data_IF_269026143754
#
_entry.id   IF_269026143754
#
_cell.length_a   1.000
_cell.length_b   1.000
_cell.length_c   1.000
_cell.angle_alpha   90.00
_cell.angle_beta   90.00
_cell.angle_gamma   90.00
#
_symmetry.space_group_name_H-M   'P 1'
#
loop_
_entity.id
_entity.type
_entity.pdbx_description
1 polymer ?
#
# COMPACT_ATOMS: atom_id res chain seq x y z
N UNK A 1 6.54 -13.90 -13.68
CA UNK A 1 5.19 -13.41 -12.37
C UNK A 1 6.04 -13.26 -11.41
N UNK A 2 6.74 -14.03 -10.78
CA UNK A 2 7.48 -13.97 -9.23
C UNK A 2 7.74 -12.79 -8.85
N UNK A 3 8.10 -11.51 -9.72
CA UNK A 3 8.69 -10.48 -9.73
C UNK A 3 7.27 -9.33 -8.96
N UNK A 4 6.17 -9.16 -9.98
CA UNK A 4 4.94 -8.63 -9.60
C UNK A 4 4.66 -9.16 -8.77
N UNK A 5 4.14 -9.92 -7.67
CA UNK A 5 3.47 -10.93 -6.52
C UNK A 5 4.69 -10.42 -5.38
N UNK A 6 6.01 -10.31 -5.55
CA UNK A 6 6.72 -9.78 -4.49
C UNK A 6 7.00 -8.31 -4.29
N UNK A 7 6.65 -7.47 -5.19
CA UNK A 7 6.66 -5.99 -4.92
C UNK A 7 5.20 -5.69 -4.61
N UNK A 8 4.14 -6.60 -4.71
CA UNK A 8 2.94 -6.26 -4.24
C UNK A 8 2.74 -6.86 -2.98
N UNK A 9 3.82 -7.96 -2.67
CA UNK A 9 3.64 -8.31 -1.35
C UNK A 9 4.42 -7.30 -0.20
N UNK A 10 5.61 -6.58 -0.29
CA UNK A 10 6.30 -5.96 -0.12
C UNK A 10 5.21 -4.88 0.36
N UNK A 11 4.72 -4.04 -0.62
CA UNK A 11 3.63 -2.58 -0.51
C UNK A 11 2.47 -2.92 0.23
N UNK A 12 2.51 -4.40 1.14
CA UNK A 12 1.19 -5.01 1.10
C UNK A 12 1.75 -4.91 2.87
N UNK A 13 3.21 -5.18 2.94
CA UNK A 13 3.52 -5.14 4.01
C UNK A 13 4.12 -4.08 5.04
N UNK A 14 4.44 -3.05 3.80
CA UNK A 14 4.14 -1.54 4.41
C UNK A 14 3.30 -0.64 4.56
N UNK A 15 1.99 -1.33 4.12
CA UNK A 15 0.55 -0.70 3.88
C UNK A 15 0.48 -0.95 5.53
N UNK A 16 0.89 -2.40 5.98
CA UNK A 16 0.19 -3.59 7.38
C UNK A 16 1.20 -2.50 8.54
N UNK A 17 2.69 -2.01 8.06
CA UNK A 17 3.31 -1.72 8.91
C UNK A 17 2.69 0.06 9.43
N UNK A 18 2.02 0.66 7.92
CA UNK A 18 1.81 1.66 8.64
C UNK A 18 0.54 1.73 9.01
N UNK A 19 -0.43 0.59 8.84
CA UNK A 19 -2.24 0.68 9.81
C UNK A 19 -1.68 0.13 11.48
N UNK A 20 -0.89 -0.09 11.33
CA UNK A 20 -0.63 -0.84 12.88
C UNK A 20 0.25 0.45 13.47
N UNK A 21 0.94 1.38 12.87
CA UNK A 21 1.46 2.57 13.57
C UNK A 21 0.26 3.46 13.66
N UNK A 22 -0.60 3.81 13.10
CA UNK A 22 -1.95 4.53 13.07
C UNK A 22 -2.85 3.92 14.44
N UNK A 23 -3.12 2.39 14.31
CA UNK A 23 -3.50 1.81 15.23
C UNK A 23 -2.86 2.12 16.73
N UNK A 24 -1.25 2.28 16.52
CA UNK A 24 -0.99 2.09 17.81
C UNK A 24 -0.83 3.95 18.54
N UNK A 25 -1.09 4.66 17.52
CA UNK A 25 -0.98 5.91 18.09
C UNK A 25 -3.02 6.17 18.43
N UNK A 26 -3.37 5.41 18.65
CA UNK A 26 -5.03 5.68 19.40
C UNK A 26 -4.68 5.41 21.06
N UNK A 27 -5.56 6.16 21.55
CA UNK A 27 -5.03 6.07 23.25
C UNK A 27 -5.98 4.62 23.64
N UNK A 28 -5.49 3.84 24.51
CA UNK A 28 -6.59 2.66 24.34
C UNK A 28 -7.27 3.09 25.10
N UNK A 29 -9.01 2.99 24.73
CA UNK A 29 -10.34 2.81 25.11
C UNK A 29 -11.62 2.17 24.76
N UNK A 30 -11.96 0.92 25.63
CA UNK A 30 -12.79 0.84 26.03
C UNK A 30 -14.28 0.74 25.49
N UNK A 31 -14.81 0.63 24.25
CA UNK A 31 -15.76 0.50 24.13
C UNK A 31 -16.18 -0.55 22.33
N UNK A 32 -16.57 -1.73 22.14
CA UNK A 32 -17.05 -2.54 21.28
C UNK A 32 -17.74 -1.86 20.31
N UNK A 33 -18.44 -0.94 20.65
CA UNK A 33 -19.07 -0.08 19.57
C UNK A 33 -18.18 1.00 18.89
N UNK A 34 -16.75 1.29 18.89
CA UNK A 34 -16.09 1.93 18.32
C UNK A 34 -14.91 1.66 17.86
N UNK A 35 -15.12 0.16 18.07
CA UNK A 35 -14.10 -0.05 17.22
C UNK A 35 -14.70 -1.17 15.80
N UNK A 36 -16.00 -1.42 15.83
CA UNK A 36 -16.72 -1.38 14.53
C UNK A 36 -17.02 -0.19 13.67
N UNK A 37 -17.09 1.08 14.75
CA UNK A 37 -17.01 2.14 13.92
C UNK A 37 -16.07 2.36 13.09
N UNK A 38 -14.82 2.31 13.87
CA UNK A 38 -13.97 2.35 13.83
C UNK A 38 -13.44 1.25 12.11
N UNK A 39 -13.24 -0.32 12.50
CA UNK A 39 -13.28 -0.69 11.36
C UNK A 39 -13.30 -0.05 9.75
N UNK A 40 -15.25 0.54 10.03
CA UNK A 40 -16.05 1.05 8.90
C UNK A 40 -15.04 2.10 8.27
N UNK A 41 -14.60 2.89 9.48
CA UNK A 41 -14.22 4.52 9.03
C UNK A 41 -12.56 3.60 8.51
N UNK A 42 -11.97 3.45 8.55
CA UNK A 42 -10.58 2.89 8.26
C UNK A 42 -10.97 2.44 6.60
N UNK A 43 -12.03 1.54 6.38
CA UNK A 43 -11.95 1.18 5.12
C UNK A 43 -12.56 2.00 4.20
N UNK A 44 -13.19 2.84 4.84
CA UNK A 44 -13.80 4.40 3.99
C UNK A 44 -12.28 5.39 3.61
N UNK A 45 -11.70 5.53 4.42
CA UNK A 45 -10.28 6.17 4.86
C UNK A 45 -9.02 5.60 3.71
N UNK A 46 -9.15 4.11 3.57
CA UNK A 46 -8.25 3.65 2.74
C UNK A 46 -8.37 3.80 1.57
N UNK A 47 -9.72 3.32 1.36
CA UNK A 47 -10.11 3.67 -0.35
C UNK A 47 -9.94 5.29 -0.40
N UNK A 48 -10.32 6.26 -0.28
CA UNK A 48 -10.01 7.55 -0.46
C UNK A 48 -8.84 7.70 0.02
N UNK A 49 -7.76 7.74 0.31
CA UNK A 49 -6.68 8.03 0.25
C UNK A 49 -6.15 7.34 -0.98
N UNK A 50 -6.37 6.14 -1.15
CA UNK A 50 -5.95 4.97 -2.50
C UNK A 50 -6.45 6.08 -3.59
N UNK A 51 -7.72 6.52 -4.08
CA UNK A 51 -8.04 7.26 -4.99
C UNK A 51 -7.69 8.71 -4.86
N UNK A 52 -7.64 9.30 -4.09
CA UNK A 52 -6.70 10.69 -3.75
C UNK A 52 -5.29 10.91 -4.52
N UNK A 53 -4.84 9.81 -4.40
CA UNK A 53 -3.00 9.04 -4.51
C UNK A 53 -3.27 8.96 -6.10
N UNK A 54 -4.10 8.20 -6.83
CA UNK A 54 -4.45 7.50 -7.83
C UNK A 54 -4.71 8.93 -8.74
N UNK A 55 -5.34 10.01 -7.98
CA UNK A 55 -5.94 11.48 -8.73
C UNK A 55 -4.65 12.39 -8.84
N UNK A 56 -3.49 12.43 -8.06
CA UNK A 56 -2.58 13.28 -8.35
C UNK A 56 -1.14 12.68 -9.08
N UNK A 57 -1.28 11.10 -9.18
CA UNK A 57 -0.47 10.68 -9.83
C UNK A 57 -1.19 10.56 -11.43
N UNK A 58 -2.55 9.89 -12.10
CA UNK A 58 -2.71 9.96 -13.46
C UNK A 58 -3.82 10.83 -13.36
N UNK A 59 -4.50 11.66 -12.70
CA UNK A 59 -5.73 12.69 -13.17
C UNK A 59 -6.98 12.06 -12.63
N UNK A 60 -7.90 12.33 -12.44
CA UNK A 60 -9.34 12.34 -12.20
C UNK A 60 -9.86 11.01 -12.83
N UNK A 61 -10.01 10.90 -14.32
CA UNK A 61 -10.44 10.35 -14.89
C UNK A 61 -9.94 8.59 -14.92
N UNK A 62 -8.63 8.18 -14.54
CA UNK A 62 -8.15 6.81 -14.15
C UNK A 62 -8.50 6.92 -12.87
N UNK A 63 -8.01 7.83 -12.23
CA UNK A 63 -8.65 7.48 -10.09
C UNK A 63 -10.17 6.65 -10.38
N UNK A 64 -11.18 7.32 -11.13
CA UNK A 64 -12.31 6.91 -11.00
C UNK A 64 -12.87 5.47 -11.41
N UNK A 65 -11.87 5.15 -13.09
CA UNK A 65 -11.90 4.36 -13.52
C UNK A 65 -11.61 2.71 -12.97
N UNK A 66 -10.46 3.30 -11.70
CA UNK A 66 -10.13 2.13 -10.74
C UNK A 66 -10.72 1.94 -9.23
N UNK A 67 -11.71 2.78 -8.95
CA UNK A 67 -12.11 3.16 -7.75
C UNK A 67 -12.61 1.94 -6.93
N UNK A 68 -13.81 1.35 -8.14
CA UNK A 68 -14.35 0.28 -7.68
C UNK A 68 -13.40 -0.91 -7.36
N UNK A 69 -12.66 -0.78 -8.31
CA UNK A 69 -11.69 -1.71 -8.19
C UNK A 69 -10.48 -2.29 -6.74
N UNK A 70 -10.19 -0.74 -6.35
CA UNK A 70 -9.30 -0.62 -5.47
C UNK A 70 -10.38 -0.68 -3.77
N UNK A 71 -11.47 -0.26 -3.97
CA UNK A 71 -12.97 -0.66 -2.78
C UNK A 71 -12.90 -2.16 -2.88
N UNK A 72 -13.22 -2.59 -3.89
CA UNK A 72 -12.68 -4.05 -3.59
C UNK A 72 -11.38 -4.81 -3.10
N UNK A 73 -10.40 -4.53 -3.62
CA UNK A 73 -9.09 -4.90 -3.14
C UNK A 73 -9.05 -4.39 -1.31
N UNK A 74 -9.66 -3.39 -1.14
CA UNK A 74 -9.54 -2.73 0.61
C UNK A 74 -10.28 -3.78 1.08
N UNK A 75 -11.63 -3.77 0.80
CA UNK A 75 -12.28 -4.79 1.24
C UNK A 75 -12.05 -6.23 1.82
N UNK A 76 -11.29 -6.75 0.78
CA UNK A 76 -10.70 -7.97 0.65
C UNK A 76 -9.66 -8.23 1.96
N UNK A 77 -8.28 -7.28 1.97
CA UNK A 77 -7.89 -7.34 2.50
C UNK A 77 -8.30 -7.15 4.13
N UNK A 78 -8.70 -5.97 4.47
CA UNK A 78 -9.56 -5.50 5.74
C UNK A 78 -10.61 -6.89 6.22
N UNK A 79 -11.22 -7.54 5.36
CA UNK A 79 -12.00 -8.60 5.73
C UNK A 79 -10.89 -9.84 6.40
N UNK A 80 -9.87 -9.92 5.29
CA UNK A 80 -8.87 -11.29 5.65
C UNK A 80 -7.81 -10.72 7.24
N UNK A 81 -7.83 -9.65 7.11
CA UNK A 81 -7.21 -9.07 8.54
C UNK A 81 -8.19 -9.30 10.08
N UNK A 82 -9.46 -9.02 10.02
CA UNK A 82 -9.96 -9.26 10.69
C UNK A 82 -10.62 -10.58 11.03
N UNK A 83 -10.62 -11.56 10.21
CA UNK A 83 -10.64 -13.38 10.36
C UNK A 83 -9.31 -13.98 11.03
N UNK A 84 -7.90 -12.75 10.56
CA UNK A 84 -7.25 -13.23 11.36
C UNK A 84 -6.93 -13.15 12.83
N UNK A 85 -7.42 -11.65 13.12
CA UNK A 85 -7.65 -11.89 14.46
C UNK A 85 -8.21 -12.70 15.75
N UNK A 86 -8.33 -13.49 14.97
CA UNK A 86 -9.48 -14.56 15.98
C UNK A 86 -10.54 -14.17 17.12
N UNK A 87 -11.20 -12.56 16.38
CA UNK A 87 -12.35 -12.33 17.23
C UNK A 87 -13.26 -13.64 17.64
N UNK A 88 -14.33 -13.33 18.16
CA UNK A 88 -15.65 -13.70 17.97
C UNK A 88 -16.08 -14.07 16.98
N UNK A 89 -17.45 -15.52 16.86
CA UNK A 89 -17.72 -15.68 15.54
C UNK A 89 -18.60 -14.72 15.09
N UNK A 90 -19.52 -14.49 16.60
CA UNK A 90 -20.90 -13.69 16.27
C UNK A 90 -19.95 -12.34 16.03
N UNK A 91 -19.42 -11.70 16.57
CA UNK A 91 -18.97 -10.69 16.47
C UNK A 91 -17.84 -10.18 15.01
N UNK A 92 -17.19 -11.33 14.41
CA UNK A 92 -16.69 -11.30 13.09
C UNK A 92 -17.67 -10.98 12.04
N UNK A 93 -18.55 -11.62 12.34
CA UNK A 93 -20.06 -11.91 11.36
C UNK A 93 -20.33 -10.60 11.51
N UNK A 94 -20.66 -9.76 12.32
CA UNK A 94 -21.37 -8.85 12.39
C UNK A 94 -20.65 -7.36 11.86
N UNK A 95 -19.32 -7.16 12.16
CA UNK A 95 -17.90 -6.38 11.22
C UNK A 95 -18.05 -6.89 9.89
N UNK A 96 -17.88 -8.32 9.69
CA UNK A 96 -17.75 -8.43 8.06
C UNK A 96 -19.54 -8.04 7.35
N UNK A 97 -20.33 -8.12 8.04
CA UNK A 97 -21.62 -7.41 7.54
C UNK A 97 -21.69 -6.06 7.29
N UNK A 98 -21.31 -5.30 8.55
CA UNK A 98 -21.32 -4.03 8.50
C UNK A 98 -19.89 -3.42 7.25
N UNK A 99 -19.10 -4.22 7.04
CA UNK A 99 -18.34 -3.68 6.05
C UNK A 99 -18.86 -3.89 4.61
N UNK A 100 -19.33 -5.25 4.73
CA UNK A 100 -20.22 -5.15 3.66
C UNK A 100 -21.02 -4.15 2.72
N UNK A 101 -21.79 -3.26 3.96
CA UNK A 101 -22.68 -2.99 4.01
C UNK A 101 -21.88 -1.29 3.36
N UNK A 102 -21.12 -1.10 3.57
CA UNK A 102 -20.11 0.48 3.25
C UNK A 102 -19.83 -0.12 2.17
N UNK A 103 -19.02 -1.40 1.62
CA UNK A 103 -18.59 -1.21 0.09
C UNK A 103 -19.70 -1.06 -0.52
N UNK A 104 -21.30 -1.90 -0.39
CA UNK A 104 -22.14 -1.15 -1.53
C UNK A 104 -22.44 0.29 -1.56
N UNK A 105 -22.21 1.07 -0.15
CA UNK A 105 -22.15 2.61 0.10
C UNK A 105 -21.57 3.31 -0.95
N UNK A 106 -19.83 2.60 -0.49
CA UNK A 106 -18.39 3.16 -1.34
C UNK A 106 -19.06 3.29 -2.86
N UNK A 107 -19.74 2.03 -3.23
CA UNK A 107 -20.34 1.60 -4.75
C UNK A 107 -21.05 2.25 -5.22
N UNK A 108 -22.31 2.35 -4.04
CA UNK A 108 -23.51 4.00 -4.99
C UNK A 108 -22.54 5.13 -5.15
N UNK A 109 -21.93 5.51 -4.23
CA UNK A 109 -21.04 6.94 -4.08
C UNK A 109 -20.07 6.71 -5.00
N UNK A 110 -19.46 6.31 -6.26
CA UNK A 110 -18.95 5.84 -7.20
C UNK A 110 -18.21 7.02 -8.16
N UNK A 111 -17.57 7.46 -7.71
CA UNK A 111 -16.76 8.57 -8.75
C UNK A 111 -17.51 8.24 -10.22
N UNK A 112 -17.16 6.59 -10.90
CA UNK A 112 -17.47 6.47 -11.96
C UNK A 112 -19.13 7.12 -12.22
N UNK A 113 -19.85 7.01 -11.22
CA UNK A 113 -21.51 7.39 -11.73
C UNK A 113 -21.40 8.77 -11.66
N UNK A 114 -20.99 9.29 -10.62
CA UNK A 114 -20.79 11.10 -10.64
C UNK A 114 -19.16 11.73 -10.28
N UNK A 115 -19.38 11.99 -11.61
CA UNK A 115 -17.68 13.02 -10.99
C UNK A 115 -17.38 13.78 -10.01
N UNK A 116 -18.56 14.58 -9.53
CA UNK A 116 -18.37 15.45 -8.64
C UNK A 116 -18.19 14.93 -7.13
N UNK A 117 -18.50 13.66 -7.18
CA UNK A 117 -18.18 12.74 -5.87
C UNK A 117 -16.86 12.35 -5.64
N UNK A 118 -16.11 12.11 -6.91
CA UNK A 118 -14.62 12.32 -6.92
C UNK A 118 -13.94 13.18 -6.77
N UNK A 119 -14.71 14.84 -6.79
CA UNK A 119 -13.42 15.89 -6.83
C UNK A 119 -14.27 15.73 -5.27
N UNK A 120 -15.29 15.79 -4.36
CA UNK A 120 -15.86 15.62 -3.01
C UNK A 120 -14.64 14.88 -2.22
N UNK A 121 -14.24 13.44 -2.91
CA UNK A 121 -13.11 12.80 -1.99
C UNK A 121 -12.14 13.15 -1.91
N UNK A 122 -12.06 14.04 -3.14
CA UNK A 122 -10.31 14.25 -3.43
C UNK A 122 -10.66 16.04 -2.32
N UNK A 123 -11.04 16.75 -2.37
CA UNK A 123 -11.38 17.46 -1.66
C UNK A 123 -11.45 17.72 0.20
N UNK A 124 -12.36 16.80 0.30
CA UNK A 124 -12.36 16.22 1.86
C UNK A 124 -11.65 15.43 2.44
N UNK A 125 -9.99 14.66 1.84
CA UNK A 125 -9.04 14.08 2.00
C UNK A 125 -7.92 15.20 1.95
N UNK A 126 -7.68 16.19 0.83
CA UNK A 126 -6.73 16.96 0.74
C UNK A 126 -6.68 18.38 1.73
N UNK A 127 -8.25 18.57 2.35
CA UNK A 127 -8.36 19.59 3.54
C UNK A 127 -9.17 20.72 2.12
N UNK A 128 -10.11 20.74 1.82
CA UNK A 128 -10.68 22.23 1.48
C UNK A 128 -11.45 22.96 2.42
N UNK A 129 -10.07 23.53 2.82
CA UNK A 129 -10.54 25.13 2.98
C UNK A 129 -9.08 25.71 3.92
N UNK A 130 -8.30 26.80 3.55
CA UNK A 130 -6.95 27.01 3.28
C UNK A 130 -6.28 26.92 4.59
N UNK A 131 -6.80 26.54 5.95
CA UNK A 131 -5.85 26.56 7.20
C UNK A 131 -5.18 25.47 7.54
N UNK A 132 -6.25 23.86 6.92
CA UNK A 132 -5.87 22.91 7.40
C UNK A 132 -4.72 22.14 5.70
N UNK A 133 -4.94 22.56 4.53
CA UNK A 133 -3.97 22.30 3.75
C UNK A 133 -2.61 22.26 3.91
N UNK A 134 -2.32 23.47 4.33
CA UNK A 134 -0.42 23.68 5.23
C UNK A 134 -0.19 22.21 5.76
N UNK A 135 -0.80 21.61 6.85
CA UNK A 135 -0.74 20.53 7.50
C UNK A 135 -0.48 19.22 7.17
N UNK A 136 -1.49 19.03 6.15
CA UNK A 136 -1.60 17.78 5.34
C UNK A 136 -0.83 17.71 3.98
N UNK A 137 -0.58 18.91 3.74
CA UNK A 137 0.39 18.98 2.36
C UNK A 137 1.65 18.63 2.67
N UNK A 138 2.08 19.43 3.98
CA UNK A 138 3.78 18.66 4.73
C UNK A 138 3.43 16.95 5.03
N UNK A 139 2.66 16.32 5.23
CA UNK A 139 2.56 15.44 5.67
C UNK A 139 2.85 14.52 4.54
N UNK A 140 1.93 14.87 3.64
CA UNK A 140 1.70 14.28 2.03
C UNK A 140 2.95 14.20 1.38
N UNK A 141 3.95 15.62 1.26
CA UNK A 141 5.00 15.66 1.25
C UNK A 141 6.15 14.94 1.68
N UNK A 142 6.14 14.89 3.21
CA UNK A 142 6.88 14.02 3.75
C UNK A 142 7.07 12.48 3.32
N UNK A 143 5.71 11.52 3.04
CA UNK A 143 5.21 10.37 2.87
C UNK A 143 5.77 9.96 1.51
N UNK A 144 5.61 11.28 0.64
CA UNK A 144 6.13 11.03 -0.94
C UNK A 144 7.98 11.20 -1.09
N UNK A 145 8.59 11.73 -0.18
CA UNK A 145 10.09 12.11 -0.10
C UNK A 145 10.38 10.51 0.92
N UNK A 146 9.34 10.12 1.95
CA UNK A 146 10.40 9.14 2.31
C UNK A 146 10.24 7.95 1.51
N UNK A 147 8.83 7.54 0.55
CA UNK A 147 8.70 6.73 -0.63
C UNK A 147 9.80 6.86 -1.83
N UNK A 148 10.26 7.92 -1.71
CA UNK A 148 11.12 8.49 -2.60
C UNK A 148 12.56 7.97 -2.29
N UNK A 149 13.25 8.19 -1.13
CA UNK A 149 14.00 7.84 -0.96
C UNK A 149 14.35 6.61 -0.46
N UNK A 150 13.39 5.22 0.13
CA UNK A 150 12.81 3.79 -0.02
C UNK A 150 13.25 3.79 -1.42
N UNK A 151 12.63 3.89 -1.99
CA UNK A 151 12.74 3.36 -3.70
C UNK A 151 14.32 3.93 -4.15
N UNK A 152 15.24 4.63 -3.96
CA UNK A 152 16.16 5.49 -4.21
C UNK A 152 17.91 4.10 -3.61
N UNK A 153 17.06 3.86 -2.11
CA UNK A 153 17.70 3.09 -1.16
C UNK A 153 17.55 1.64 -1.95
N UNK A 154 16.77 1.47 -2.53
CA UNK A 154 16.08 -0.21 -3.54
C UNK A 154 17.57 -0.25 -4.50
N UNK A 155 16.75 1.00 -5.48
CA UNK A 155 17.63 1.45 -6.55
C UNK A 155 19.22 0.59 -6.54
N UNK A 156 20.01 1.74 -5.58
CA UNK A 156 21.34 1.75 -4.97
C UNK A 156 21.22 0.10 -4.73
N UNK A 157 20.77 -0.67 -3.73
CA UNK A 157 20.94 -1.72 -3.60
C UNK A 157 20.73 -3.11 -4.53
N UNK A 158 20.34 -2.69 -5.86
CA UNK A 158 19.83 -3.12 -6.84
C UNK A 158 21.16 -3.16 -8.19
N UNK A 159 21.60 -1.77 -7.72
CA UNK A 159 22.91 -1.58 -8.42
C UNK A 159 24.17 -2.13 -8.24
N UNK A 160 23.94 -1.73 -6.63
CA UNK A 160 25.41 -3.12 -5.87
C UNK A 160 25.20 -4.43 -6.31
N UNK A 161 24.10 -4.92 -6.00
CA UNK A 161 24.04 -6.28 -5.93
C UNK A 161 24.57 -6.21 -7.70
N UNK A 162 24.11 -5.97 -8.44
CA UNK A 162 24.48 -5.98 -10.13
C UNK A 162 25.64 -5.50 -10.15
N UNK A 163 26.58 -5.33 -9.68
CA UNK A 163 27.71 -5.05 -9.65
C UNK A 163 28.43 -6.08 -9.12
N UNK A 164 27.92 -6.74 -8.10
CA UNK A 164 28.91 -7.76 -7.38
C UNK A 164 28.59 -8.73 -8.27
N UNK A 165 27.58 -9.28 -8.96
CA UNK A 165 27.03 -10.57 -9.72
C UNK A 165 28.37 -9.99 -11.12
N UNK A 166 28.50 -8.87 -11.22
CA UNK A 166 28.97 -8.38 -12.50
C UNK A 166 30.86 -9.02 -12.31
N UNK A 167 31.03 -8.82 -11.14
CA UNK A 167 32.69 -9.04 -10.38
C UNK A 167 32.86 -10.49 -9.76
N UNK A 168 31.72 -10.82 -9.31
CA UNK A 168 32.11 -12.57 -9.32
C UNK A 168 31.74 -13.54 -10.53
N UNK A 169 31.02 -13.36 -11.59
CA UNK A 169 31.29 -13.72 -12.83
C UNK A 169 32.82 -13.47 -13.55
N UNK A 170 33.12 -12.47 -13.18
CA UNK A 170 34.34 -12.04 -13.66
C UNK A 170 35.91 -12.96 -12.87
N UNK A 171 35.70 -13.48 -11.64
CA UNK A 171 36.70 -13.76 -10.72
C UNK A 171 36.32 -15.41 -11.32
N UNK A 172 34.81 -15.87 -11.46
CA UNK A 172 34.76 -17.69 -11.71
C UNK A 172 35.53 -17.59 -13.07
N UNK A 173 35.31 -16.69 -13.87
CA UNK A 173 35.99 -16.87 -15.34
C UNK A 173 37.79 -17.10 -15.12
N UNK A 174 38.39 -15.92 -14.31
CA UNK A 174 39.91 -15.81 -14.33
C UNK A 174 40.12 -17.16 -13.48
N UNK A 175 39.34 -17.39 -12.57
CA UNK A 175 39.62 -19.24 -11.89
C UNK A 175 39.35 -20.09 -12.49
N UNK A 176 38.73 -19.97 -13.60
CA UNK A 176 38.48 -21.05 -14.87
C UNK A 176 39.63 -20.86 -15.78
N UNK A 177 39.79 -19.70 -16.15
CA UNK A 177 40.86 -19.44 -16.85
C UNK A 177 42.29 -20.16 -16.30
N UNK A 178 42.48 -19.83 -15.20
CA UNK A 178 43.94 -20.71 -14.50
C UNK A 178 43.84 -22.01 -13.83
N UNK A 179 42.42 -22.60 -13.84
CA UNK A 179 42.33 -23.56 -13.78
C UNK A 179 42.59 -24.53 -14.84
N UNK A 180 42.06 -24.01 -16.47
CA UNK A 180 42.48 -24.60 -17.40
C UNK A 180 43.95 -24.60 -17.74
N UNK A 181 44.27 -23.81 -17.80
CA UNK A 181 45.83 -23.33 -17.86
C UNK A 181 46.76 -24.31 -16.74
N UNK A 182 46.17 -23.75 -15.75
CA UNK A 182 47.07 -25.36 -14.93
C UNK A 182 46.54 -27.01 -15.58
N UNK A 183 45.63 -27.25 -15.40
CA UNK A 183 45.21 -28.44 -16.29
C UNK A 183 46.04 -28.76 -17.41
N UNK A 184 46.36 -27.92 -18.15
CA UNK A 184 46.87 -28.08 -19.29
C UNK A 184 48.65 -27.84 -19.43
N UNK A 185 49.43 -27.60 -18.31
CA UNK A 185 50.29 -27.79 -17.84
C UNK A 185 50.95 -28.84 -16.86
N UNK A 186 49.92 -29.43 -16.36
CA UNK A 186 50.07 -30.37 -15.69
C UNK A 186 50.07 -32.21 -16.47
N UNK A 187 50.23 -31.70 -17.49
CA UNK A 187 50.44 -32.82 -18.47
C UNK A 187 51.99 -32.86 -19.10
#
# INVERSE_FOLDING_TARGET
MKKIAKIEEQKNQLLYQFLEKLNKEIPNRESNQKIEEHCVHQYKLLVNMSFSANILHRGLAYASKVYNHVAKIEYTRLSKMIIRQNLDKERTEKLLKKLKSAQKELFLHSPVAKESEGIDIFYGFTGGNQKKYKANRKAIKRMYIEIKQESEKNIYRYIKDSYNRKRDRMKEKQAYALWLLKSYTWH
#
